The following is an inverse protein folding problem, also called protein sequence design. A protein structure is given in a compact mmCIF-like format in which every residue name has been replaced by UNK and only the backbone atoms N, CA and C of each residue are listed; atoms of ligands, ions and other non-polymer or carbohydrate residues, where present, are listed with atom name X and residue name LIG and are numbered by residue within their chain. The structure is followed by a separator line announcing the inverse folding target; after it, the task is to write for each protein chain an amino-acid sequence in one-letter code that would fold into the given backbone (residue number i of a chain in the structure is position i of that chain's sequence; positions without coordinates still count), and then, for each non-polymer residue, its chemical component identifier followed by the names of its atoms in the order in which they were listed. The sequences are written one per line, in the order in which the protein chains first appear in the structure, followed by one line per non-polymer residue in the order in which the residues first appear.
data_IF_102488547713
#
_entry.id   IF_102488547713
#
_cell.length_a   1.000
_cell.length_b   1.000
_cell.length_c   1.000
_cell.angle_alpha   90.00
_cell.angle_beta   90.00
_cell.angle_gamma   90.00
#
_symmetry.space_group_name_H-M   'P 1'
#
loop_
_entity.id
_entity.type
_entity.pdbx_description
1 polymer ?
#
# COMPACT_ATOMS: atom_id res chain seq x y z
N UNK A 1 -13.05 24.90 2.82
CA UNK A 1 -12.63 24.83 4.25
C UNK A 1 -12.11 23.89 4.68
N UNK A 2 -11.09 23.97 5.32
CA UNK A 2 -10.32 23.08 6.16
C UNK A 2 -9.27 22.27 6.23
N UNK A 3 -8.49 23.36 6.67
CA UNK A 3 -7.21 22.02 7.21
C UNK A 3 -6.23 22.50 7.90
N UNK A 4 -6.44 22.69 9.57
CA UNK A 4 -5.05 23.26 9.89
C UNK A 4 -4.02 22.39 10.13
N UNK A 5 -3.57 22.22 9.11
CA UNK A 5 -2.14 20.86 9.28
C UNK A 5 -1.04 21.28 10.73
N UNK A 6 -0.60 20.93 11.48
CA UNK A 6 0.66 21.43 11.88
C UNK A 6 1.84 21.55 10.94
N UNK A 7 2.97 22.43 11.28
CA UNK A 7 4.41 22.14 10.63
C UNK A 7 4.73 20.93 10.22
N UNK A 8 4.72 20.04 11.40
CA UNK A 8 5.46 18.80 11.57
C UNK A 8 4.42 18.02 10.81
N UNK A 9 2.70 18.09 10.50
CA UNK A 9 2.42 17.32 9.84
C UNK A 9 2.39 17.63 8.38
N UNK A 10 2.69 19.29 8.01
CA UNK A 10 2.83 19.23 6.57
C UNK A 10 4.08 18.73 6.14
N UNK A 11 5.39 19.08 7.25
CA UNK A 11 6.66 18.45 6.63
C UNK A 11 6.55 16.90 6.42
N UNK A 12 5.88 16.23 6.96
CA UNK A 12 5.88 15.15 7.33
C UNK A 12 4.83 14.68 5.28
N UNK A 13 3.88 15.22 5.11
CA UNK A 13 3.43 15.41 3.74
C UNK A 13 3.94 15.46 2.62
N UNK A 14 4.91 16.65 2.85
CA UNK A 14 5.97 17.00 1.96
C UNK A 14 7.32 15.91 1.67
N UNK A 15 7.55 15.31 2.66
CA UNK A 15 8.75 14.79 2.34
C UNK A 15 8.43 13.16 1.98
N UNK A 16 6.77 12.35 2.48
CA UNK A 16 6.79 11.29 1.99
C UNK A 16 5.11 11.32 1.27
N UNK A 17 4.44 12.02 1.40
CA UNK A 17 2.97 11.49 0.29
C UNK A 17 2.49 12.95 -0.53
N UNK A 18 2.92 13.80 -0.26
CA UNK A 18 2.89 15.03 -1.89
C UNK A 18 3.62 14.28 -3.00
N UNK A 19 2.63 14.59 -4.68
CA UNK A 19 3.32 13.95 -5.48
C UNK A 19 4.18 14.87 -5.27
N UNK A 20 5.12 14.27 -6.52
CA UNK A 20 6.44 15.10 -6.99
C UNK A 20 6.65 14.55 -8.71
N UNK A 21 6.97 15.52 -9.36
CA UNK A 21 7.34 15.68 -10.58
C UNK A 21 8.75 14.71 -10.83
N UNK A 22 9.10 14.82 -12.05
CA UNK A 22 10.41 14.30 -12.66
C UNK A 22 11.88 14.73 -12.02
N UNK A 23 11.51 16.24 -11.90
CA UNK A 23 12.52 17.12 -11.02
C UNK A 23 12.76 17.14 -9.45
N UNK A 24 11.77 16.43 -8.66
CA UNK A 24 11.27 16.18 -7.41
C UNK A 24 10.83 17.14 -6.89
N UNK A 25 9.78 18.02 -7.68
CA UNK A 25 9.38 19.38 -7.32
C UNK A 25 7.74 18.82 -6.68
N UNK A 26 7.48 19.67 -5.90
CA UNK A 26 6.15 19.09 -4.90
C UNK A 26 5.31 19.38 -5.86
N UNK A 27 4.13 19.05 -6.47
CA UNK A 27 3.06 19.51 -7.27
C UNK A 27 1.88 18.94 -6.88
N UNK A 28 1.61 18.82 -6.07
CA UNK A 28 0.05 18.56 -5.03
C UNK A 28 0.22 19.05 -3.64
N UNK A 29 -0.90 19.60 -2.89
CA UNK A 29 -0.77 20.17 -2.07
C UNK A 29 -1.86 19.21 -1.23
N UNK A 30 -2.06 19.65 0.18
CA UNK A 30 -2.82 18.47 1.12
C UNK A 30 -4.18 18.64 0.67
N UNK A 31 -4.79 19.27 0.51
CA UNK A 31 -5.99 20.00 -0.18
C UNK A 31 -6.40 18.62 -1.08
N UNK A 32 -5.14 18.62 -2.56
CA UNK A 32 -5.15 18.00 -3.64
C UNK A 32 -5.14 16.55 -3.19
N UNK A 33 -4.38 15.92 -2.23
CA UNK A 33 -3.92 14.74 -1.78
C UNK A 33 -5.64 14.01 -1.55
N UNK A 34 -5.66 14.93 -0.27
CA UNK A 34 -7.15 14.25 0.05
C UNK A 34 -8.24 14.46 -1.49
N UNK A 35 -8.85 14.97 -1.84
CA UNK A 35 -9.66 14.95 -3.57
C UNK A 35 -9.14 14.16 -4.10
N UNK A 36 -7.48 13.80 -4.08
CA UNK A 36 -7.64 12.69 -5.41
C UNK A 36 -7.68 11.24 -4.52
N UNK A 37 -7.06 11.22 -3.34
CA UNK A 37 -8.11 9.85 -2.37
C UNK A 37 -9.33 9.83 -2.50
N UNK A 38 -10.08 10.73 -2.06
CA UNK A 38 -11.47 10.63 -1.82
C UNK A 38 -11.88 9.84 -3.28
N UNK A 39 -11.77 10.76 -4.86
CA UNK A 39 -12.20 10.43 -5.64
C UNK A 39 -12.05 8.94 -6.27
N UNK A 40 -10.50 8.85 -6.03
CA UNK A 40 -9.95 7.62 -6.58
C UNK A 40 -10.65 6.08 -5.44
N UNK A 41 -11.00 6.34 -4.52
CA UNK A 41 -12.01 5.38 -3.66
C UNK A 41 -13.28 5.17 -3.54
N UNK A 42 -13.81 6.48 -4.31
CA UNK A 42 -15.32 6.56 -4.61
C UNK A 42 -15.66 5.96 -5.70
N UNK A 43 -14.52 5.99 -6.62
CA UNK A 43 -14.86 5.10 -7.85
C UNK A 43 -15.43 3.67 -7.59
N UNK A 44 -14.88 2.97 -6.55
CA UNK A 44 -15.65 1.59 -6.32
C UNK A 44 -17.55 1.91 -6.28
N UNK A 45 -18.35 2.83 -5.92
CA UNK A 45 -19.04 3.10 -6.13
C UNK A 45 -19.85 2.75 -7.20
N UNK A 46 -19.37 3.03 -8.22
CA UNK A 46 -19.54 2.80 -9.34
C UNK A 46 -20.87 1.76 -9.90
N UNK A 47 -20.23 0.42 -9.17
CA UNK A 47 -20.99 -0.39 -9.95
C UNK A 47 -22.44 -0.48 -8.70
N UNK A 48 -22.37 -0.30 -7.54
CA UNK A 48 -23.08 -0.42 -7.09
C UNK A 48 -24.20 0.88 -6.56
N UNK A 49 -23.93 2.21 -6.90
CA UNK A 49 -24.60 3.29 -6.71
C UNK A 49 -24.90 4.07 -8.16
N UNK A 50 -23.93 3.80 -8.82
CA UNK A 50 -24.28 4.64 -10.51
C UNK A 50 -23.22 5.55 -9.83
N UNK A 51 -23.16 6.99 -11.25
CA UNK A 51 -22.36 8.28 -11.00
C UNK A 51 -22.70 9.18 -9.90
N UNK A 52 -24.06 9.53 -9.83
CA UNK A 52 -24.34 10.13 -8.89
C UNK A 52 -23.87 9.84 -7.40
N UNK A 53 -24.30 8.61 -6.65
CA UNK A 53 -22.89 7.63 -5.90
C UNK A 53 -21.73 7.87 -6.05
N UNK A 54 -21.06 7.83 -7.08
CA UNK A 54 -19.79 8.05 -6.64
C UNK A 54 -19.77 9.68 -6.36
N UNK A 55 -20.29 10.67 -6.88
CA UNK A 55 -20.19 12.07 -6.73
C UNK A 55 -20.16 12.38 -5.22
N UNK A 56 -21.40 11.56 -4.19
CA UNK A 56 -22.13 11.63 -2.89
C UNK A 56 -20.45 11.08 -2.35
N UNK A 57 -20.41 10.08 -2.81
CA UNK A 57 -19.07 9.28 -1.89
C UNK A 57 -17.81 10.13 -1.44
N UNK A 58 -17.36 10.91 -3.20
CA UNK A 58 -16.49 11.39 -3.05
C UNK A 58 -16.23 12.58 -2.26
N UNK A 59 -17.44 13.59 -2.56
CA UNK A 59 -17.47 14.82 -1.26
C UNK A 59 -17.47 14.00 0.02
N UNK A 60 -18.54 13.20 0.29
CA UNK A 60 -18.10 12.68 1.86
C UNK A 60 -16.92 12.24 2.39
N UNK A 61 -16.04 11.82 1.97
CA UNK A 61 -15.02 10.95 1.83
C UNK A 61 -13.73 12.26 2.17
N UNK A 62 -13.95 13.27 0.92
CA UNK A 62 -13.36 14.49 1.08
C UNK A 62 -13.27 15.03 1.97
N UNK A 63 -14.42 15.36 3.05
CA UNK A 63 -14.93 15.73 4.03
C UNK A 63 -13.99 14.93 5.18
N UNK A 64 -14.09 13.84 5.20
CA UNK A 64 -13.87 13.07 6.26
C UNK A 64 -12.29 13.30 6.22
N UNK A 65 -11.37 13.01 5.45
CA UNK A 65 -9.97 12.87 5.11
C UNK A 65 -10.02 14.59 5.23
N UNK A 66 -10.43 15.81 5.01
CA UNK A 66 -9.98 16.83 5.14
C UNK A 66 -10.05 17.53 6.60
N UNK A 67 -10.93 16.95 7.19
CA UNK A 67 -11.57 17.26 8.62
C UNK A 67 -10.38 16.26 9.58
N UNK A 68 -9.93 15.48 9.55
CA UNK A 68 -9.12 14.18 9.67
C UNK A 68 -9.55 13.31 10.77
N UNK A 69 -11.47 13.38 10.45
CA UNK A 69 -11.56 12.14 11.34
C UNK A 69 -12.16 11.09 10.93
N UNK A 70 -11.07 10.80 9.82
CA UNK A 70 -10.91 9.43 8.92
C UNK A 70 -9.40 9.76 8.17
N UNK A 71 -8.36 8.78 8.48
CA UNK A 71 -7.08 8.66 7.29
C UNK A 71 -7.25 7.47 7.05
N UNK A 72 -6.60 6.84 5.86
CA UNK A 72 -6.42 5.86 5.68
C UNK A 72 -4.73 5.13 5.64
N UNK A 73 -4.76 4.24 6.19
CA UNK A 73 -3.32 3.66 5.72
C UNK A 73 -2.48 4.80 4.51
N UNK A 74 -1.22 4.10 4.84
CA UNK A 74 -0.05 4.84 3.97
C UNK A 74 -0.08 4.79 2.73
N UNK A 75 -0.17 3.26 2.13
CA UNK A 75 -0.01 3.18 0.71
C UNK A 75 -1.44 3.58 0.12
N UNK A 76 -2.30 3.71 0.66
CA UNK A 76 -3.60 4.56 0.18
C UNK A 76 -3.97 6.12 -0.08
N UNK A 77 -3.09 6.72 0.95
CA UNK A 77 -2.56 7.82 0.67
C UNK A 77 -1.44 8.32 -0.70
N UNK A 78 -0.80 7.28 -1.04
CA UNK A 78 0.44 7.58 -1.84
C UNK A 78 0.20 7.01 -2.76
N UNK A 79 -0.77 6.29 -3.43
CA UNK A 79 -0.97 5.74 -4.53
C UNK A 79 -2.49 5.48 -5.07
N UNK A 80 -3.62 5.80 -4.12
CA UNK A 80 -4.54 5.99 -4.76
C UNK A 80 -4.80 7.12 -5.80
N UNK A 81 -5.09 6.83 -6.96
CA UNK A 81 -5.59 7.67 -8.13
C UNK A 81 -4.06 7.56 -9.07
N UNK A 82 -3.32 6.92 -8.56
CA UNK A 82 -1.57 6.91 -9.30
C UNK A 82 -1.93 5.63 -9.74
N UNK A 83 -0.95 5.82 -11.30
CA UNK A 83 -0.39 4.32 -12.48
C UNK A 83 -0.20 3.20 -11.48
N UNK A 84 0.70 3.10 -10.05
CA UNK A 84 0.67 2.25 -9.09
C UNK A 84 -0.39 1.43 -8.84
N UNK A 85 -1.55 2.15 -8.09
CA UNK A 85 -2.61 1.64 -7.63
C UNK A 85 -2.74 0.63 -6.63
N UNK A 86 -1.90 0.29 -6.11
CA UNK A 86 -1.98 -0.71 -4.55
C UNK A 86 -1.73 0.16 -3.69
N UNK A 87 -3.60 0.02 -2.90
CA UNK A 87 -3.82 0.07 -1.60
C UNK A 87 -3.88 0.10 -0.31
N UNK A 88 -3.53 -1.66 -0.58
CA UNK A 88 -3.11 -2.50 1.12
C UNK A 88 -1.74 -2.09 1.56
N UNK A 89 -1.59 -1.91 2.69
CA UNK A 89 -0.14 -1.77 3.46
C UNK A 89 0.04 -3.17 3.93
N UNK A 90 -0.40 -4.65 4.55
CA UNK A 90 -0.46 -5.53 4.81
C UNK A 90 -0.61 -7.00 3.90
N UNK A 91 0.70 -7.73 3.65
CA UNK A 91 0.29 -8.98 3.18
C UNK A 91 1.06 -10.26 4.39
N UNK A 92 0.44 -11.52 3.59
CA UNK A 92 0.68 -12.81 4.34
C UNK A 92 1.60 -13.37 2.96
N UNK A 93 2.82 -13.65 3.06
CA UNK A 93 3.28 -14.97 2.18
C UNK A 93 3.43 -16.50 2.77
N UNK A 94 3.36 -17.40 1.94
CA UNK A 94 3.12 -18.82 2.64
C UNK A 94 4.92 -18.85 2.34
N UNK A 95 5.96 -19.33 2.78
CA UNK A 95 7.16 -20.10 2.24
C UNK A 95 7.31 -21.10 2.25
N UNK A 96 6.87 -21.91 1.13
CA UNK A 96 7.32 -23.82 0.78
C UNK A 96 8.65 -24.35 0.49
N UNK A 97 8.39 -25.49 1.22
CA UNK A 97 9.52 -26.58 1.48
C UNK A 97 10.50 -26.59 0.40
N UNK A 98 10.90 -25.58 -0.87
CA UNK A 98 11.46 -26.10 -2.02
C UNK A 98 11.93 -24.84 -2.59
N UNK A 99 13.51 -24.49 -2.78
CA UNK A 99 14.30 -23.58 -3.37
C UNK A 99 13.63 -22.48 -3.83
N UNK A 100 12.58 -22.89 -4.95
CA UNK A 100 12.01 -22.69 -5.68
C UNK A 100 10.20 -21.68 -5.16
N UNK A 101 10.14 -22.61 -4.24
CA UNK A 101 9.19 -21.86 -3.60
C UNK A 101 9.59 -20.53 -3.10
N UNK A 102 10.66 -20.97 -2.18
CA UNK A 102 11.26 -19.63 -1.23
C UNK A 102 11.56 -18.86 -2.08
N UNK A 103 12.61 -18.97 -3.17
CA UNK A 103 12.94 -17.50 -4.22
C UNK A 103 11.73 -17.56 -4.88
N UNK A 104 10.41 -17.30 -4.97
CA UNK A 104 8.99 -17.15 -5.42
C UNK A 104 8.47 -16.29 -4.27
N UNK A 105 8.49 -16.85 -3.12
CA UNK A 105 7.90 -16.23 -1.86
C UNK A 105 8.94 -14.65 -1.59
N UNK A 106 9.82 -14.89 -1.91
CA UNK A 106 11.17 -13.62 -1.96
C UNK A 106 10.75 -12.37 -2.86
N UNK A 107 10.61 -13.28 -4.53
CA UNK A 107 10.20 -12.10 -5.35
C UNK A 107 9.13 -11.61 -5.35
N UNK A 108 8.09 -12.27 -4.74
CA UNK A 108 6.56 -11.51 -4.27
C UNK A 108 7.11 -10.36 -3.18
N UNK A 109 7.21 -10.78 -2.31
CA UNK A 109 7.85 -9.49 -0.71
C UNK A 109 8.76 -8.46 -1.54
N UNK A 110 9.86 -8.49 -2.40
CA UNK A 110 10.51 -7.66 -3.08
C UNK A 110 9.46 -6.88 -4.44
N UNK A 111 8.31 -7.01 -4.76
CA UNK A 111 7.49 -6.41 -5.61
C UNK A 111 6.39 -6.00 -4.71
N UNK A 112 5.88 -6.47 -3.63
CA UNK A 112 5.06 -6.03 -2.45
C UNK A 112 5.86 -4.64 -2.13
N UNK A 113 7.07 -4.85 -1.36
CA UNK A 113 7.78 -3.91 -0.82
C UNK A 113 8.01 -2.42 -1.94
N UNK A 114 7.95 -2.91 -3.17
CA UNK A 114 8.31 -1.92 -4.50
C UNK A 114 6.65 -0.90 -4.38
N UNK A 115 5.97 -1.66 -3.83
CA UNK A 115 4.62 -0.43 -3.69
C UNK A 115 5.07 0.16 -2.77
N UNK A 116 5.07 -0.28 -1.60
CA UNK A 116 4.91 -0.15 -0.28
C UNK A 116 4.16 -0.50 0.38
N UNK A 117 3.69 -1.97 0.50
CA UNK A 117 3.16 -3.36 1.07
C UNK A 117 4.51 -3.48 2.35
N UNK A 118 3.63 -3.79 3.29
CA UNK A 118 4.30 -5.24 4.17
C UNK A 118 4.10 -6.62 3.93
N UNK A 119 4.75 -7.39 4.16
CA UNK A 119 5.29 -9.05 4.15
C UNK A 119 4.98 -9.75 5.77
N UNK A 120 4.37 -9.88 6.21
CA UNK A 120 4.50 -11.63 7.05
C UNK A 120 4.84 -12.57 5.79
N UNK A 121 5.30 -13.42 6.96
CA UNK A 121 5.73 -15.25 6.55
C UNK A 121 5.15 -16.31 7.59
N UNK A 122 5.17 -17.01 7.29
CA UNK A 122 4.78 -18.08 7.71
C UNK A 122 5.98 -19.44 7.05
N UNK A 123 7.10 -19.74 8.45
CA UNK A 123 8.00 -20.57 8.10
C UNK A 123 8.03 -22.08 8.48
N UNK A 124 6.56 -22.37 8.70
CA UNK A 124 6.60 -23.51 9.39
C UNK A 124 6.41 -24.12 8.09
N UNK A 125 6.29 -24.67 7.22
CA UNK A 125 6.29 -25.36 6.05
C UNK A 125 8.28 -25.74 5.77
N UNK A 126 8.79 -24.95 5.96
CA UNK A 126 10.36 -25.65 5.83
C UNK A 126 10.65 -26.81 7.14
N UNK A 127 11.80 -27.41 6.15
CA UNK A 127 11.74 -28.38 6.99
C UNK A 127 12.86 -28.27 8.40
N UNK A 128 13.28 -28.61 9.03
CA UNK A 128 13.97 -28.50 10.29
C UNK A 128 15.04 -28.20 9.88
N UNK A 129 16.37 -27.46 10.62
CA UNK A 129 17.72 -28.23 10.09
C UNK A 129 18.25 -29.20 10.68
N UNK A 130 19.03 -30.14 9.72
CA UNK A 130 19.81 -31.60 9.60
C UNK A 130 18.75 -32.76 8.90
N UNK A 131 17.69 -32.34 8.37
CA UNK A 131 16.81 -32.85 7.70
C UNK A 131 17.40 -33.03 6.63
N UNK A 132 17.17 -34.25 5.52
CA UNK A 132 17.81 -34.74 4.63
C UNK A 132 16.78 -33.48 3.42
N UNK A 133 18.10 -33.42 2.30
CA UNK A 133 17.57 -32.86 1.14
C UNK A 133 17.34 -34.17 0.31
N UNK A 134 16.61 -34.73 -0.15
CA UNK A 134 16.47 -35.14 -1.09
C UNK A 134 17.19 -35.38 -2.78
N UNK A 135 17.16 -34.06 -2.98
CA UNK A 135 17.76 -33.90 -4.22
C UNK A 135 19.18 -34.14 -4.21
N UNK A 136 19.89 -32.71 -3.21
CA UNK A 136 21.50 -33.05 -3.40
C UNK A 136 22.30 -34.13 -2.38
N UNK A 137 21.22 -35.18 -1.82
CA UNK A 137 22.03 -35.74 -0.76
C UNK A 137 22.23 -34.89 0.36
N UNK A 138 22.05 -33.29 0.75
CA UNK A 138 22.77 -32.72 1.87
C UNK A 138 21.86 -32.75 2.68
N UNK A 139 22.22 -31.41 3.86
CA UNK A 139 21.57 -31.15 4.61
C UNK A 139 20.98 -30.02 4.58
N UNK A 140 19.24 -30.15 5.33
CA UNK A 140 18.59 -28.82 5.06
C UNK A 140 19.36 -27.39 6.44
N UNK A 141 19.25 -26.47 6.03
CA UNK A 141 19.38 -25.31 6.90
C UNK A 141 18.66 -25.04 8.07
N UNK A 142 17.06 -25.40 7.52
CA UNK A 142 16.25 -24.99 8.38
C UNK A 142 15.55 -23.56 7.88
#
# INVERSE_FOLDING_TARGET
MLCSLTENARKTLEARYLRKDATGRLVETPGELFQRVARAVAAGELEFTGSDGVARAADRFGEMLSSLTFLPNSPTLMNAGTDLGQLAACFVLPVGDSLSEIFNSLREAALIHQSGGGTGFSFSRLRPAGDRVKSTMGISSG
#
